data_IF_858463574663
#
_entry.id   IF_858463574663
#
_cell.length_a   1.000
_cell.length_b   1.000
_cell.length_c   1.000
_cell.angle_alpha   90.00
_cell.angle_beta   90.00
_cell.angle_gamma   90.00
#
_symmetry.space_group_name_H-M   'P 1'
#
loop_
_entity.id
_entity.type
_entity.pdbx_description
1 polymer ?
#
# COMPACT_ATOMS: atom_id res chain seq x y z
N UNK A 1 -5.76 -13.97 -28.81
CA UNK A 1 -5.72 -14.13 -27.73
C UNK A 1 -5.76 -12.37 -27.22
N UNK A 2 -6.70 -11.72 -26.42
CA UNK A 2 -6.56 -10.18 -25.67
C UNK A 2 -5.79 -10.42 -24.82
N UNK A 3 -4.91 -9.03 -24.91
CA UNK A 3 -3.69 -8.59 -23.64
C UNK A 3 -4.22 -8.79 -22.13
N UNK A 4 -4.02 -10.04 -20.94
CA UNK A 4 -4.09 -9.40 -20.13
C UNK A 4 -3.09 -8.67 -19.25
N UNK A 5 -2.95 -7.78 -18.53
CA UNK A 5 -1.96 -7.31 -18.23
C UNK A 5 -1.39 -8.33 -17.00
N UNK A 6 -2.69 -8.42 -15.77
CA UNK A 6 -2.40 -9.10 -14.70
C UNK A 6 -1.67 -10.75 -15.11
N UNK A 7 -2.09 -11.43 -15.76
CA UNK A 7 -1.79 -12.58 -16.15
C UNK A 7 -0.20 -12.56 -16.70
N UNK A 8 0.25 -11.48 -17.45
CA UNK A 8 1.70 -11.00 -18.00
C UNK A 8 2.47 -10.95 -16.78
N UNK A 9 1.91 -10.03 -15.77
CA UNK A 9 2.71 -9.51 -14.74
C UNK A 9 2.92 -10.70 -13.63
N UNK A 10 1.98 -11.48 -13.67
CA UNK A 10 1.64 -12.98 -12.46
C UNK A 10 3.54 -14.03 -13.45
N UNK A 11 3.34 -13.65 -14.72
CA UNK A 11 3.81 -14.53 -15.54
C UNK A 11 5.66 -14.05 -14.96
N UNK A 12 5.77 -12.62 -15.42
CA UNK A 12 6.70 -12.29 -15.34
C UNK A 12 7.53 -12.12 -13.66
N UNK A 13 6.39 -12.33 -12.63
CA UNK A 13 7.10 -12.05 -11.24
C UNK A 13 7.64 -13.71 -10.71
N UNK A 14 7.04 -14.87 -11.36
CA UNK A 14 7.38 -16.33 -11.42
C UNK A 14 8.48 -16.35 -12.03
N UNK A 15 8.58 -15.76 -13.09
CA UNK A 15 9.99 -16.18 -13.98
C UNK A 15 10.82 -15.41 -13.30
N UNK A 16 11.11 -14.12 -12.87
CA UNK A 16 11.66 -13.37 -11.96
C UNK A 16 12.55 -14.58 -10.61
N UNK A 17 10.64 -14.58 -9.86
CA UNK A 17 11.43 -15.64 -8.86
C UNK A 17 12.19 -17.22 -9.04
N UNK A 18 11.59 -17.78 -10.56
CA UNK A 18 12.03 -18.78 -10.31
C UNK A 18 14.16 -18.92 -10.70
N UNK A 19 14.60 -17.54 -11.67
CA UNK A 19 16.02 -17.04 -11.85
C UNK A 19 16.50 -16.83 -10.75
N UNK A 20 15.75 -15.92 -9.63
CA UNK A 20 16.77 -15.49 -8.71
C UNK A 20 16.42 -16.02 -7.25
N UNK A 21 15.71 -16.59 -7.47
CA UNK A 21 15.20 -16.94 -5.99
C UNK A 21 15.81 -18.42 -5.78
N UNK A 22 16.15 -18.68 -4.32
CA UNK A 22 16.49 -20.33 -3.52
C UNK A 22 15.62 -21.21 -3.63
N UNK A 23 15.61 -22.47 -4.26
CA UNK A 23 14.53 -23.32 -3.42
C UNK A 23 14.89 -24.62 -3.84
N UNK A 24 14.17 -24.99 -3.13
CA UNK A 24 14.05 -26.85 -3.50
C UNK A 24 12.81 -26.97 -4.64
N UNK A 25 12.76 -27.78 -5.07
CA UNK A 25 11.73 -28.38 -6.51
C UNK A 25 10.71 -29.03 -5.48
N UNK A 26 9.92 -28.67 -5.11
CA UNK A 26 8.16 -29.61 -4.91
C UNK A 26 8.36 -29.61 -3.34
N UNK A 27 9.38 -28.31 -2.85
CA UNK A 27 9.37 -27.75 -1.15
C UNK A 27 8.71 -26.32 -1.44
N UNK A 28 7.37 -25.91 -1.13
CA UNK A 28 7.03 -24.50 -1.25
C UNK A 28 7.66 -23.79 0.02
N UNK A 29 8.00 -24.32 0.42
CA UNK A 29 8.41 -23.53 1.95
C UNK A 29 10.15 -23.42 2.12
N UNK A 30 10.96 -23.80 1.17
CA UNK A 30 12.12 -23.73 1.02
C UNK A 30 12.79 -22.28 0.43
N UNK A 31 11.49 -21.89 -0.32
CA UNK A 31 11.66 -20.68 -1.55
C UNK A 31 12.45 -18.81 -0.35
N UNK A 32 13.19 -18.58 -1.14
CA UNK A 32 13.72 -17.48 -0.18
C UNK A 32 14.36 -16.62 -1.35
N UNK A 33 14.31 -14.96 -1.20
CA UNK A 33 14.95 -14.09 -2.15
C UNK A 33 15.87 -13.76 -1.21
N UNK A 34 16.94 -13.02 -2.29
CA UNK A 34 17.78 -12.50 -1.38
C UNK A 34 17.09 -11.01 -1.22
N UNK A 35 17.82 -10.31 0.08
CA UNK A 35 17.35 -9.21 0.33
C UNK A 35 17.16 -7.73 -0.37
N UNK A 36 17.74 -8.11 -1.30
CA UNK A 36 17.33 -6.87 -2.19
C UNK A 36 16.41 -6.92 -3.72
N UNK A 37 15.77 -8.39 -3.40
CA UNK A 37 14.84 -8.83 -4.12
C UNK A 37 13.65 -9.01 -3.85
N UNK A 38 13.84 -9.10 -1.65
CA UNK A 38 12.74 -9.91 -1.18
C UNK A 38 11.51 -8.44 -1.57
N UNK A 39 11.92 -7.25 -1.57
CA UNK A 39 10.19 -5.95 -1.84
C UNK A 39 9.76 -6.21 -2.94
N UNK A 40 10.01 -6.88 -4.38
CA UNK A 40 9.63 -6.83 -5.36
C UNK A 40 8.12 -7.94 -5.43
N UNK A 41 8.20 -8.80 -4.70
CA UNK A 41 6.83 -9.20 -4.93
C UNK A 41 5.77 -8.88 -3.95
N UNK A 42 6.02 -7.97 -3.19
CA UNK A 42 5.21 -6.78 -2.63
C UNK A 42 4.92 -6.02 -3.75
N UNK A 43 5.68 -5.41 -4.26
CA UNK A 43 5.54 -4.22 -5.36
C UNK A 43 4.84 -5.07 -6.16
N UNK A 44 4.72 -6.25 -6.75
CA UNK A 44 4.21 -6.51 -7.48
C UNK A 44 2.11 -6.67 -6.98
N UNK A 45 2.53 -7.14 -6.04
CA UNK A 45 1.17 -7.50 -5.47
C UNK A 45 0.37 -5.96 -5.19
N UNK A 46 1.22 -5.04 -4.83
CA UNK A 46 0.11 -4.12 -4.89
C UNK A 46 -0.12 -3.47 -6.35
N UNK A 47 1.05 -3.36 -7.58
CA UNK A 47 0.60 -2.81 -8.39
C UNK A 47 -0.51 -4.32 -9.32
N UNK A 48 -0.48 -5.11 -9.04
CA UNK A 48 -1.85 -5.99 -10.27
C UNK A 48 -3.05 -5.53 -9.77
N UNK A 49 -3.21 -4.90 -8.57
CA UNK A 49 -4.65 -4.46 -7.82
C UNK A 49 -4.58 -2.98 -7.98
N UNK A 50 -3.57 -2.28 -8.24
CA UNK A 50 -3.59 -0.91 -8.61
C UNK A 50 -4.68 -0.64 -9.20
N UNK A 51 -5.34 0.66 -9.31
CA UNK A 51 -6.21 1.42 -10.57
C UNK A 51 -5.40 1.65 -12.00
N UNK A 52 -3.82 1.45 -11.70
CA UNK A 52 -3.12 1.36 -13.52
C UNK A 52 -3.58 0.44 -14.21
N UNK A 53 -3.55 -0.76 -13.82
CA UNK A 53 -3.77 -2.80 -13.73
C UNK A 53 -5.63 -2.46 -13.77
N UNK A 54 -6.43 -2.91 -12.68
CA UNK A 54 -7.90 -2.73 -12.65
C UNK A 54 -8.59 -1.45 -12.31
N UNK A 55 -8.99 -1.44 -13.91
CA UNK A 55 -9.29 -0.11 -14.30
C UNK A 55 -10.89 0.23 -13.86
N UNK A 56 -11.42 -1.24 -13.62
CA UNK A 56 -12.86 -0.96 -12.39
C UNK A 56 -12.97 0.00 -11.76
N UNK A 57 -14.11 0.42 -11.42
CA UNK A 57 -14.50 1.48 -10.36
C UNK A 57 -13.73 2.84 -10.60
N UNK A 58 -13.13 3.24 -11.99
CA UNK A 58 -12.40 3.96 -12.12
C UNK A 58 -13.46 4.80 -13.76
N UNK A 59 -14.02 6.31 -13.62
CA UNK A 59 -13.89 6.33 -15.59
C UNK A 59 -12.84 6.67 -16.12
N UNK A 60 -13.17 6.31 -17.31
CA UNK A 60 -11.72 6.48 -18.31
C UNK A 60 -10.83 7.91 -18.56
N UNK A 61 -11.65 9.08 -17.95
CA UNK A 61 -10.63 9.89 -17.51
C UNK A 61 -9.82 10.12 -15.98
N UNK A 62 -10.37 9.45 -15.69
CA UNK A 62 -9.66 9.26 -13.99
C UNK A 62 -8.16 8.15 -14.43
N UNK A 63 -8.87 7.17 -14.81
CA UNK A 63 -7.36 5.93 -15.58
C UNK A 63 -6.73 6.56 -16.56
N UNK A 64 -7.31 7.39 -17.47
CA UNK A 64 -5.85 8.17 -18.00
C UNK A 64 -5.19 9.14 -17.54
N UNK A 65 -5.83 10.20 -16.37
CA UNK A 65 -5.00 10.81 -15.44
C UNK A 65 -4.03 9.76 -14.75
N UNK A 66 -4.21 8.90 -13.78
CA UNK A 66 -3.58 7.86 -13.01
C UNK A 66 -2.40 7.85 -13.94
N UNK A 67 -2.25 7.19 -14.96
CA UNK A 67 -1.05 6.76 -16.25
C UNK A 67 -0.80 7.70 -16.36
N UNK A 68 -1.10 8.81 -16.73
CA UNK A 68 -0.23 9.92 -17.23
C UNK A 68 0.37 10.67 -16.11
N UNK A 69 0.10 10.46 -14.96
CA UNK A 69 0.89 11.11 -13.82
C UNK A 69 2.00 10.09 -13.45
N UNK A 70 1.93 8.93 -13.33
CA UNK A 70 2.52 7.61 -12.99
C UNK A 70 3.82 7.20 -14.17
N UNK A 71 3.57 7.80 -15.43
CA UNK A 71 4.72 7.97 -16.11
C UNK A 71 5.38 8.93 -16.26
N UNK A 72 5.01 10.27 -15.34
CA UNK A 72 5.87 11.60 -15.62
C UNK A 72 6.49 11.82 -14.06
N UNK A 73 6.55 10.85 -13.36
CA UNK A 73 6.91 11.46 -11.65
C UNK A 73 8.25 10.21 -11.63
N UNK A 74 8.46 10.79 -10.85
CA UNK A 74 10.15 9.80 -10.44
C UNK A 74 9.91 8.82 -9.60
N UNK A 75 10.71 7.88 -9.52
CA UNK A 75 10.89 6.53 -9.28
C UNK A 75 10.59 6.41 -7.36
N UNK A 76 10.66 8.03 -6.71
CA UNK A 76 9.99 7.50 -5.77
C UNK A 76 8.43 7.65 -4.88
N UNK A 77 8.23 8.53 -5.93
CA UNK A 77 6.64 9.00 -6.35
C UNK A 77 5.89 8.29 -6.91
N UNK A 78 6.02 6.96 -7.74
CA UNK A 78 5.43 6.15 -8.34
C UNK A 78 5.34 4.96 -7.19
N UNK A 79 6.55 4.98 -6.58
CA UNK A 79 6.22 3.80 -5.57
C UNK A 79 5.38 3.97 -4.57
N UNK A 80 5.00 5.38 -3.87
CA UNK A 80 4.17 5.62 -3.40
C UNK A 80 2.77 5.71 -3.73
N UNK A 81 2.83 5.79 -5.28
CA UNK A 81 1.36 5.77 -6.01
C UNK A 81 1.30 3.93 -6.15
N UNK A 82 2.13 3.38 -6.29
CA UNK A 82 1.85 1.91 -6.14
C UNK A 82 1.92 0.84 -4.81
N UNK A 83 2.30 1.39 -4.08
CA UNK A 83 2.01 0.86 -2.62
C UNK A 83 1.94 2.68 -1.53
N UNK A 84 0.68 2.71 -1.17
CA UNK A 84 0.15 3.62 -0.31
C UNK A 84 1.74 3.24 1.16
N UNK A 85 1.72 4.38 1.53
CA UNK A 85 2.12 4.88 3.10
C UNK A 85 1.44 4.71 4.06
N UNK A 86 1.34 4.45 4.63
CA UNK A 86 0.18 3.93 6.21
C UNK A 86 1.42 4.78 7.40
N UNK A 87 0.67 5.80 8.15
CA UNK A 87 1.39 6.18 9.51
C UNK A 87 0.29 5.34 10.21
N UNK A 88 0.85 5.12 11.50
CA UNK A 88 -0.18 5.44 12.73
C UNK A 88 0.49 5.53 13.92
N UNK A 89 -0.49 6.64 14.56
CA UNK A 89 -0.51 7.53 15.33
C UNK A 89 -1.30 7.03 16.56
N UNK A 90 -0.10 7.27 17.69
CA UNK A 90 -0.59 6.29 18.90
C UNK A 90 -0.64 7.26 20.14
N UNK A 91 -1.21 6.76 21.58
CA UNK A 91 -0.52 7.80 22.96
C UNK A 91 0.68 7.11 23.26
N UNK A 92 1.27 5.91 22.96
CA UNK A 92 1.91 5.09 23.68
C UNK A 92 3.38 5.55 22.40
N UNK A 93 3.15 5.48 21.91
CA UNK A 93 4.24 5.44 20.89
C UNK A 93 4.09 6.92 19.48
N UNK A 94 5.47 7.39 19.17
CA UNK A 94 5.57 8.34 18.54
C UNK A 94 5.26 7.76 17.15
N UNK A 95 5.46 8.59 15.86
CA UNK A 95 4.69 7.89 14.48
C UNK A 95 4.95 7.17 14.41
N UNK A 96 4.51 5.78 13.67
CA UNK A 96 5.10 4.87 12.76
C UNK A 96 4.81 4.43 11.63
N UNK A 97 5.52 3.62 11.07
CA UNK A 97 4.92 3.15 9.79
C UNK A 97 4.48 1.94 9.95
N UNK A 98 2.88 1.53 9.71
CA UNK A 98 1.84 0.78 9.58
C UNK A 98 2.17 -0.47 8.46
N UNK A 99 1.90 -1.71 8.86
CA UNK A 99 1.43 -2.55 7.17
C UNK A 99 0.62 -1.98 6.75
N UNK A 100 0.01 -1.88 5.33
CA UNK A 100 -1.15 -1.61 4.90
C UNK A 100 -2.06 -3.09 4.83
N UNK A 101 -2.37 -3.17 5.93
CA UNK A 101 -3.20 -4.27 6.65
C UNK A 101 -4.32 -3.83 7.47
N UNK A 102 -5.72 -4.48 7.22
CA UNK A 102 -7.05 -4.19 8.36
C UNK A 102 -6.19 -4.11 9.61
N UNK A 103 -5.25 -5.33 9.82
CA UNK A 103 -4.35 -5.69 11.41
C UNK A 103 -4.34 -3.89 11.97
N UNK A 104 -3.99 -2.97 11.02
CA UNK A 104 -3.38 -1.74 11.42
C UNK A 104 -4.57 -0.81 11.56
N UNK A 105 -5.75 -1.36 11.59
CA UNK A 105 -7.02 -0.59 12.10
C UNK A 105 -7.48 -0.81 13.33
N UNK A 106 -7.01 0.21 14.51
CA UNK A 106 -7.50 0.54 15.88
C UNK A 106 -8.44 1.54 16.57
N UNK A 107 -8.93 0.69 17.15
CA UNK A 107 -9.89 1.93 18.31
C UNK A 107 -9.44 3.36 18.89
N UNK A 108 -8.32 2.96 19.08
CA UNK A 108 -7.28 3.97 19.94
C UNK A 108 -6.05 4.74 18.88
N UNK A 109 -6.04 4.34 17.54
CA UNK A 109 -4.93 4.99 16.77
C UNK A 109 -5.86 5.95 15.73
N UNK A 110 -4.84 7.05 15.04
CA UNK A 110 -5.00 8.10 14.19
C UNK A 110 -3.93 7.31 12.80
N UNK A 111 -4.69 7.09 11.70
CA UNK A 111 -4.11 6.58 10.61
C UNK A 111 -4.08 7.47 9.34
N UNK A 112 -3.16 7.73 8.93
CA UNK A 112 -2.26 8.93 7.98
C UNK A 112 -2.10 7.79 6.57
N UNK A 113 -2.99 7.87 5.87
CA UNK A 113 -2.55 6.59 4.30
C UNK A 113 -2.42 8.61 3.60
N UNK A 114 -1.10 7.72 2.94
CA UNK A 114 -0.74 8.76 1.63
C UNK A 114 -0.58 7.73 0.50
N UNK A 115 -1.62 8.03 -0.46
CA UNK A 115 -1.75 7.40 -1.60
C UNK A 115 -1.33 8.24 -3.34
N UNK A 116 -0.58 9.34 -2.90
CA UNK A 116 0.25 10.41 -3.74
C UNK A 116 -1.03 11.36 -4.15
N UNK A 117 -2.19 10.55 -4.99
CA UNK A 117 -3.41 11.26 -5.18
C UNK A 117 -4.41 11.94 -4.46
N UNK A 118 -4.48 11.11 -3.13
CA UNK A 118 -4.89 11.58 -2.00
C UNK A 118 -4.59 11.11 -0.63
N UNK A 119 -4.95 12.41 0.44
CA UNK A 119 -4.21 11.74 2.08
C UNK A 119 -5.35 11.65 2.57
N UNK A 120 -5.50 10.39 3.79
CA UNK A 120 -6.67 10.39 4.02
C UNK A 120 -6.28 10.19 5.34
N UNK A 121 -6.94 10.93 6.57
CA UNK A 121 -6.59 10.70 7.66
C UNK A 121 -8.15 9.57 8.79
N UNK A 122 -7.59 8.61 8.76
CA UNK A 122 -8.86 7.83 9.89
C UNK A 122 -9.09 8.10 11.35
N UNK A 123 -9.55 8.16 12.22
CA UNK A 123 -9.85 8.25 13.56
C UNK A 123 -10.15 6.75 13.92
N UNK A 124 -9.10 6.69 14.74
CA UNK A 124 -10.39 4.97 15.50
C UNK A 124 -11.63 5.28 16.03
N UNK A 125 -12.43 4.38 16.24
CA UNK A 125 -13.60 4.90 17.02
C UNK A 125 -13.50 5.37 18.49
N UNK A 126 -12.60 5.15 18.82
CA UNK A 126 -12.32 6.21 20.21
C UNK A 126 -12.11 7.32 19.98
N UNK A 127 -10.82 7.43 19.85
CA UNK A 127 -10.53 8.55 19.27
C UNK A 127 -11.45 9.47 18.44
N UNK A 128 -12.42 8.85 17.59
CA UNK A 128 -13.31 9.71 17.00
C UNK A 128 -14.05 10.25 17.96
N UNK A 129 -14.94 9.44 19.27
CA UNK A 129 -15.43 9.64 20.64
C UNK A 129 -15.08 10.81 21.01
N UNK A 130 -13.84 10.62 20.90
CA UNK A 130 -12.99 11.80 22.05
C UNK A 130 -12.92 13.14 21.29
N UNK A 131 -12.52 13.07 19.91
CA UNK A 131 -12.88 14.38 19.37
C UNK A 131 -14.45 15.32 19.27
N UNK A 132 -15.40 13.98 19.45
CA UNK A 132 -16.48 14.60 19.44
C UNK A 132 -17.40 14.93 20.28
N UNK A 133 -16.26 14.61 21.72
CA UNK A 133 -16.96 14.81 22.85
C UNK A 133 -16.01 16.31 23.27
N UNK A 134 -14.91 16.72 22.75
CA UNK A 134 -14.41 18.30 22.68
C UNK A 134 -13.29 18.11 23.49
N UNK A 135 -12.90 16.80 24.13
CA UNK A 135 -11.55 16.56 24.62
C UNK A 135 -10.02 17.59 24.65
N UNK A 136 -9.94 17.43 23.30
CA UNK A 136 -8.99 18.59 22.44
C UNK A 136 -8.96 20.09 22.64
N UNK A 137 -10.04 20.18 22.89
CA UNK A 137 -10.37 22.17 23.33
C UNK A 137 -9.71 22.84 24.55
N UNK A 138 -9.51 21.09 25.64
CA UNK A 138 -9.83 21.19 27.14
C UNK A 138 -8.01 21.69 27.53
N UNK A 139 -8.02 22.55 28.13
CA UNK A 139 -6.33 22.88 28.90
C UNK A 139 -5.81 21.38 29.33
N UNK A 140 -6.33 20.75 30.34
CA UNK A 140 -6.25 19.32 30.49
C UNK A 140 -5.24 18.13 29.93
N UNK A 141 -5.46 18.37 28.67
CA UNK A 141 -5.68 17.28 27.40
C UNK A 141 -4.78 18.14 26.68
N UNK A 142 -3.85 19.07 26.82
CA UNK A 142 -2.21 19.95 25.90
C UNK A 142 -1.23 18.96 25.73
#
# INVERSE_FOLDING_TARGET
>A
AEFDPIRWLDKALINLCSRFGDFQKDTPSSFSLSPRLSIFPQFMFHLRRSQFVQVFNNSPDETAYFRMILNRENVTNSVVMVQPSLISYSFHSGPEPALLDVAAIAADRVLLLDSFFTVVIFHGSTIAQWRKAGYHNEPEHQ
#
